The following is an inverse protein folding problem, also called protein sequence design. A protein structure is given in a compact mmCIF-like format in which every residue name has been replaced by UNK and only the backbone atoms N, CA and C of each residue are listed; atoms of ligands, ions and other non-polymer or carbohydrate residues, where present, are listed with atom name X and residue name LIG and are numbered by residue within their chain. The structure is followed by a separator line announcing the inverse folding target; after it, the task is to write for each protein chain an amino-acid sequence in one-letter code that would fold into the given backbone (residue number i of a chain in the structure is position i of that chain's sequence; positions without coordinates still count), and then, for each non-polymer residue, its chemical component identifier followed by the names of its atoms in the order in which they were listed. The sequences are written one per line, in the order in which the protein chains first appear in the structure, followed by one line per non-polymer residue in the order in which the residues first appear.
data_IF_148950047060
#
_entry.id   IF_148950047060
#
_cell.length_a   1.000
_cell.length_b   1.000
_cell.length_c   1.000
_cell.angle_alpha   90.00
_cell.angle_beta   90.00
_cell.angle_gamma   90.00
#
_symmetry.space_group_name_H-M   'P 1'
#
loop_
_entity.id
_entity.type
_entity.pdbx_description
1 polymer ?
#
# COMPACT_ATOMS: atom_id res chain seq x y z
N UNK A 1 -6.18 -12.33 -29.77
CA UNK A 1 -6.85 -12.16 -28.35
C UNK A 1 -5.35 -11.93 -27.13
N UNK A 2 -5.10 -10.06 -26.93
CA UNK A 2 -4.28 -10.10 -25.87
C UNK A 2 -4.43 -11.17 -24.73
N UNK A 3 -3.05 -11.62 -24.08
CA UNK A 3 -3.46 -12.18 -22.98
C UNK A 3 -3.81 -12.16 -21.64
N UNK A 4 -3.66 -10.55 -21.20
CA UNK A 4 -4.41 -9.89 -20.45
C UNK A 4 -5.69 -9.88 -20.84
N UNK A 5 -6.70 -9.61 -21.60
CA UNK A 5 -7.98 -9.99 -21.68
C UNK A 5 -8.50 -11.42 -20.83
N UNK A 6 -8.03 -12.62 -21.08
CA UNK A 6 -7.97 -13.30 -20.94
C UNK A 6 -8.49 -13.78 -18.94
N UNK A 7 -7.11 -13.11 -18.47
CA UNK A 7 -6.91 -13.03 -17.02
C UNK A 7 -8.14 -12.15 -16.44
N UNK A 8 -8.28 -10.88 -17.11
CA UNK A 8 -9.73 -10.04 -16.22
C UNK A 8 -10.51 -11.29 -16.53
N UNK A 9 -11.00 -11.95 -16.92
CA UNK A 9 -12.64 -12.74 -17.35
C UNK A 9 -12.47 -13.85 -16.09
N UNK A 10 -11.44 -14.14 -15.41
CA UNK A 10 -11.43 -14.68 -14.22
C UNK A 10 -11.78 -14.22 -12.93
N UNK A 11 -11.83 -12.91 -13.28
CA UNK A 11 -11.63 -11.82 -11.70
C UNK A 11 -13.29 -12.01 -11.34
N UNK A 12 -14.12 -11.52 -10.39
CA UNK A 12 -15.54 -11.61 -10.12
C UNK A 12 -15.57 -9.67 -10.32
N UNK A 13 -16.94 -9.63 -10.66
CA UNK A 13 -17.05 -8.40 -11.63
C UNK A 13 -17.02 -7.14 -10.18
N UNK A 14 -17.20 -7.36 -8.87
CA UNK A 14 -16.94 -6.65 -7.88
C UNK A 14 -15.33 -6.11 -7.55
N UNK A 15 -13.98 -7.54 -8.20
CA UNK A 15 -13.03 -7.01 -7.72
C UNK A 15 -12.86 -6.22 -9.58
N UNK A 16 -13.22 -6.53 -10.50
CA UNK A 16 -13.21 -6.13 -11.67
C UNK A 16 -13.00 -4.12 -11.54
N UNK A 17 -14.34 -3.85 -11.18
CA UNK A 17 -14.68 -2.60 -10.99
C UNK A 17 -14.11 -1.77 -9.73
N UNK A 18 -13.27 -2.29 -9.07
CA UNK A 18 -12.26 -1.97 -8.41
C UNK A 18 -10.63 -1.64 -8.73
N UNK A 19 -10.38 -2.26 -9.63
CA UNK A 19 -8.96 -2.29 -10.48
C UNK A 19 -9.02 -0.98 -11.12
N UNK A 20 -7.95 -0.22 -11.62
CA UNK A 20 -7.77 0.62 -11.79
C UNK A 20 -6.16 0.51 -12.33
N UNK A 21 -5.68 0.89 -13.46
CA UNK A 21 -4.23 0.89 -14.19
C UNK A 21 -4.09 1.95 -14.44
N UNK A 22 -2.18 2.22 -13.72
CA UNK A 22 -1.80 3.84 -14.07
C UNK A 22 -1.04 4.02 -15.46
N UNK A 23 -0.40 2.79 -16.12
CA UNK A 23 0.13 3.03 -17.17
C UNK A 23 -0.69 2.97 -18.82
N UNK A 24 -1.10 3.28 -19.65
CA UNK A 24 -0.96 4.34 -20.26
C UNK A 24 -1.94 5.18 -20.88
N UNK A 25 -2.44 6.47 -20.75
CA UNK A 25 -3.42 7.23 -21.30
C UNK A 25 -4.76 7.01 -20.62
N UNK A 26 -5.15 6.53 -19.19
CA UNK A 26 -6.39 6.85 -18.76
C UNK A 26 -6.04 8.23 -17.69
N UNK A 27 -6.80 9.12 -17.72
CA UNK A 27 -6.30 10.16 -16.40
C UNK A 27 -6.03 9.88 -15.09
N UNK A 28 -5.17 9.88 -15.02
CA UNK A 28 -5.16 9.61 -13.62
C UNK A 28 -5.69 10.94 -12.63
N UNK A 29 -6.40 9.88 -11.81
CA UNK A 29 -7.51 10.55 -10.64
C UNK A 29 -6.61 11.23 -10.19
N UNK A 30 -6.40 12.94 -10.45
CA UNK A 30 -5.42 13.89 -9.11
C UNK A 30 -6.46 13.55 -8.15
N UNK A 31 -5.39 13.22 -6.97
CA UNK A 31 -5.44 13.30 -5.66
C UNK A 31 -5.16 14.70 -5.45
N UNK A 32 -6.49 15.07 -4.81
CA UNK A 32 -6.68 16.63 -4.66
C UNK A 32 -5.74 16.99 -3.52
N UNK A 33 -4.83 17.78 -3.34
CA UNK A 33 -4.41 18.32 -1.87
C UNK A 33 -4.65 17.93 -0.34
N UNK A 34 -6.00 18.38 -0.31
CA UNK A 34 -6.75 17.19 0.42
C UNK A 34 -6.88 16.30 0.94
N UNK A 35 -6.99 15.55 0.11
CA UNK A 35 -7.27 14.04 -0.28
C UNK A 35 -5.92 13.32 0.46
N UNK A 36 -4.59 14.39 -0.26
CA UNK A 36 -3.12 13.90 -0.04
C UNK A 36 -3.05 14.13 1.51
N UNK A 37 -3.59 14.76 2.01
CA UNK A 37 -3.26 15.24 3.41
C UNK A 37 -4.25 14.13 4.69
N UNK A 38 -4.92 13.57 3.87
CA UNK A 38 -5.61 12.74 4.44
C UNK A 38 -5.28 11.38 4.47
N UNK A 39 -4.07 11.20 3.75
CA UNK A 39 -3.48 9.63 3.37
C UNK A 39 -2.19 9.64 3.92
N UNK A 40 -1.93 8.32 4.27
CA UNK A 40 -1.17 7.34 4.74
C UNK A 40 -0.80 6.75 4.14
N UNK A 41 0.63 6.52 3.45
CA UNK A 41 1.12 5.01 3.09
C UNK A 41 2.23 4.58 4.00
N UNK A 42 2.51 3.09 3.59
CA UNK A 42 3.10 2.43 4.43
C UNK A 42 4.33 1.84 4.05
N UNK A 43 5.60 1.40 4.29
CA UNK A 43 6.63 0.68 3.72
C UNK A 43 7.64 -0.03 5.19
N UNK A 44 8.27 -1.18 4.43
CA UNK A 44 8.86 -1.95 5.47
C UNK A 44 9.81 -3.35 5.34
N UNK A 45 9.82 -4.06 6.00
CA UNK A 45 10.62 -5.20 5.36
C UNK A 45 9.91 -6.15 5.14
N UNK A 46 10.38 -6.97 4.14
CA UNK A 46 9.52 -7.93 3.93
C UNK A 46 9.71 -9.35 4.78
N UNK A 47 11.39 -9.89 5.36
CA UNK A 47 11.28 -10.59 5.87
C UNK A 47 11.51 -10.58 7.65
N UNK A 48 10.40 -10.08 8.20
CA UNK A 48 10.28 -9.67 9.94
C UNK A 48 10.56 -11.40 10.32
N UNK A 49 11.28 -11.64 11.29
CA UNK A 49 11.25 -12.66 11.95
C UNK A 49 10.59 -13.01 12.24
N UNK A 50 10.08 -14.60 12.85
CA UNK A 50 8.46 -14.34 13.99
C UNK A 50 8.15 -14.19 15.23
N UNK A 51 8.84 -14.04 15.96
CA UNK A 51 9.42 -13.18 17.15
C UNK A 51 9.05 -11.88 17.15
N UNK A 52 9.09 -11.29 15.97
CA UNK A 52 9.04 -9.65 16.01
C UNK A 52 7.99 -9.25 15.57
N UNK A 53 7.01 -10.56 14.58
CA UNK A 53 5.59 -10.23 14.26
C UNK A 53 4.95 -9.72 15.41
N UNK A 54 4.46 -10.22 16.10
CA UNK A 54 2.92 -9.77 17.70
C UNK A 54 3.67 -8.36 17.34
N UNK A 55 4.94 -7.74 17.77
CA UNK A 55 5.89 -6.39 18.37
C UNK A 55 5.77 -5.77 17.35
N UNK A 56 5.61 -5.84 15.82
CA UNK A 56 5.73 -4.88 14.76
C UNK A 56 4.18 -4.76 14.48
N UNK A 57 3.15 -5.96 14.39
CA UNK A 57 1.74 -5.58 14.20
C UNK A 57 1.46 -4.88 15.29
N UNK A 58 1.20 -4.86 16.88
CA UNK A 58 1.11 -4.14 18.06
C UNK A 58 1.52 -2.52 17.38
N UNK A 59 3.19 -1.94 17.21
CA UNK A 59 3.08 -1.22 16.71
C UNK A 59 3.04 -0.26 15.47
N UNK A 60 2.36 -0.87 14.52
CA UNK A 60 1.82 -0.54 13.38
C UNK A 60 0.28 0.07 13.88
N UNK A 61 -0.22 -1.13 14.62
CA UNK A 61 -1.93 -0.60 15.31
C UNK A 61 -1.67 0.61 16.05
N UNK A 62 -0.62 1.08 16.50
CA UNK A 62 -1.15 2.30 17.56
C UNK A 62 -0.61 2.97 16.69
N UNK A 63 0.07 3.15 15.48
CA UNK A 63 0.69 4.38 14.67
C UNK A 63 -0.59 4.34 13.66
N UNK A 64 -1.33 3.17 13.72
CA UNK A 64 -2.62 3.42 12.21
C UNK A 64 -3.67 4.17 13.39
N UNK A 65 -4.15 3.76 14.68
CA UNK A 65 -5.08 4.38 15.25
C UNK A 65 -4.68 5.81 15.83
N UNK A 66 -3.04 6.28 15.84
CA UNK A 66 -2.80 7.36 16.23
C UNK A 66 -3.31 8.47 14.74
N UNK A 67 -2.83 7.84 13.33
CA UNK A 67 -2.80 8.66 12.27
C UNK A 67 -4.67 8.63 12.37
N UNK A 68 -5.62 7.95 12.52
CA UNK A 68 -6.78 7.82 12.55
C UNK A 68 -8.02 9.02 13.28
N UNK A 69 -6.23 8.90 14.40
CA UNK A 69 -7.63 9.73 15.45
C UNK A 69 -7.11 11.70 15.37
N UNK A 70 -5.68 11.52 14.22
CA UNK A 70 -5.45 12.43 13.76
C UNK A 70 -6.02 12.98 12.56
N UNK A 71 -6.84 12.28 11.75
CA UNK A 71 -8.10 12.74 10.73
C UNK A 71 -7.54 11.88 9.28
N UNK A 72 -6.50 11.49 9.81
CA UNK A 72 -6.18 10.42 8.42
C UNK A 72 -7.60 9.28 8.35
N UNK A 73 -7.93 9.37 6.74
CA UNK A 73 -8.76 8.37 6.50
C UNK A 73 -8.54 7.49 5.49
N UNK A 74 -7.70 7.39 4.31
CA UNK A 74 -6.65 6.61 3.38
C UNK A 74 -5.78 6.24 3.85
N UNK A 75 -5.70 4.65 3.30
CA UNK A 75 -4.35 3.72 3.74
C UNK A 75 -3.88 3.21 2.92
N UNK A 76 -2.68 3.69 2.18
CA UNK A 76 -2.09 2.66 0.88
C UNK A 76 -0.80 2.03 1.09
N UNK A 77 -1.31 0.24 0.63
CA UNK A 77 -0.55 -0.33 1.28
C UNK A 77 0.30 -0.65 -0.21
N UNK A 78 1.20 -1.45 -0.50
CA UNK A 78 2.00 -1.95 -1.64
C UNK A 78 1.64 -3.42 -1.68
N UNK A 79 0.94 -3.71 -0.79
CA UNK A 79 0.83 -5.42 -0.35
C UNK A 79 1.98 -5.80 -0.72
N UNK A 80 3.42 -5.71 -0.51
CA UNK A 80 4.20 -6.62 -0.45
C UNK A 80 4.11 -7.66 0.81
N UNK A 81 4.59 -8.70 0.79
CA UNK A 81 5.08 -9.18 2.16
C UNK A 81 5.32 -8.52 3.17
N UNK A 82 5.70 -9.47 4.78
CA UNK A 82 5.66 -8.78 5.14
C UNK A 82 4.85 -7.18 5.88
N UNK A 83 5.46 -5.98 6.16
CA UNK A 83 5.08 -4.98 6.82
C UNK A 83 3.64 -4.57 6.30
N UNK A 84 4.08 -4.46 4.68
CA UNK A 84 2.37 -4.09 3.77
C UNK A 84 1.18 -4.27 4.09
N UNK A 85 1.62 -5.95 4.27
CA UNK A 85 0.49 -6.90 4.53
C UNK A 85 0.21 -6.96 5.78
N UNK A 86 0.85 -6.90 6.94
CA UNK A 86 0.73 -6.51 8.27
C UNK A 86 -0.05 -5.51 8.44
N UNK A 87 -0.02 -4.65 7.82
CA UNK A 87 -0.23 -2.74 8.25
C UNK A 87 -2.01 -3.24 7.37
N UNK A 88 -2.05 -3.67 6.30
CA UNK A 88 -3.25 -3.94 5.47
C UNK A 88 -4.15 -4.83 6.33
N UNK A 89 -3.71 -6.43 6.84
CA UNK A 89 -4.39 -6.87 8.43
C UNK A 89 -5.13 -5.85 9.17
N UNK A 90 -4.30 -4.84 9.81
CA UNK A 90 -4.64 -4.06 10.88
C UNK A 90 -5.62 -3.25 10.58
N UNK A 91 -5.59 -2.36 9.05
CA UNK A 91 -6.34 -1.93 8.80
C UNK A 91 -8.09 -1.88 8.32
N UNK A 92 -7.96 -3.30 7.77
CA UNK A 92 -9.03 -4.20 7.73
C UNK A 92 -9.58 -4.48 8.94
N UNK A 93 -8.71 -4.91 9.86
CA UNK A 93 -9.81 -5.36 11.70
C UNK A 93 -10.19 -3.65 11.93
N UNK A 94 -9.80 -2.51 11.83
CA UNK A 94 -9.91 -1.16 11.99
C UNK A 94 -11.51 -0.98 11.13
N UNK A 95 -11.42 -1.54 9.79
CA UNK A 95 -12.84 -0.68 9.18
C UNK A 95 -14.09 -1.31 9.52
N UNK A 96 -13.60 -2.42 10.91
CA UNK A 96 -14.96 -2.97 11.48
C UNK A 96 -15.20 -1.59 12.43
N UNK A 97 -14.59 -1.00 13.08
CA UNK A 97 -15.48 0.27 14.19
C UNK A 97 -14.86 1.58 13.45
N UNK A 98 -14.22 1.71 12.70
CA UNK A 98 -14.26 3.13 11.85
C UNK A 98 -14.53 2.81 10.55
N UNK A 99 -15.89 3.07 10.14
CA UNK A 99 -16.73 3.22 8.42
C UNK A 99 -16.23 4.05 7.62
N UNK A 100 -15.20 5.12 8.23
CA UNK A 100 -14.92 5.95 7.31
C UNK A 100 -13.58 5.91 6.43
N UNK A 101 -13.12 5.11 7.42
CA UNK A 101 -11.33 4.70 6.98
C UNK A 101 -11.30 3.89 5.43
N UNK A 102 -10.70 3.85 4.21
CA UNK A 102 -10.46 3.17 3.43
C UNK A 102 -8.61 3.01 3.34
N UNK A 103 -8.54 1.25 2.60
CA UNK A 103 -7.66 0.53 1.94
C UNK A 103 -7.44 0.87 0.75
N UNK A 104 -6.29 0.91 0.42
CA UNK A 104 -5.96 1.03 -0.79
C UNK A 104 -4.85 0.34 -1.48
N UNK A 105 -5.04 -0.81 -2.16
CA UNK A 105 -4.13 -1.48 -2.59
C UNK A 105 -3.30 -1.02 -3.78
N UNK A 106 -2.08 -0.81 -3.70
CA UNK A 106 -1.25 -0.45 -4.76
C UNK A 106 -0.17 -1.21 -5.39
N UNK A 107 -0.44 -2.05 -6.11
CA UNK A 107 0.25 -3.08 -6.95
C UNK A 107 1.24 -2.70 -8.01
N UNK A 108 2.52 -3.70 -7.54
CA UNK A 108 3.87 -3.30 -8.45
C UNK A 108 3.50 -3.95 -10.01
N UNK A 109 2.74 -4.97 -10.09
CA UNK A 109 2.35 -5.07 -11.45
C UNK A 109 0.87 -6.21 -11.68
N UNK A 110 0.54 -6.14 -12.71
CA UNK A 110 -0.99 -6.63 -12.78
C UNK A 110 -1.16 -8.25 -12.11
N UNK A 111 -0.27 -9.56 -12.61
CA UNK A 111 -0.05 -10.49 -11.92
C UNK A 111 0.16 -10.74 -10.66
N UNK A 112 -0.12 -9.41 -10.10
CA UNK A 112 -0.04 -9.59 -7.98
C UNK A 112 -1.64 -9.77 -7.79
N UNK A 113 -3.00 -9.16 -8.60
CA UNK A 113 -3.81 -9.47 -8.26
C UNK A 113 -4.59 -11.35 -8.36
N UNK A 114 -3.72 -12.04 -8.81
CA UNK A 114 -4.01 -13.09 -8.53
C UNK A 114 -3.30 -14.37 -7.11
N UNK A 115 -2.33 -12.93 -6.38
CA UNK A 115 -1.63 -13.77 -5.71
C UNK A 115 -2.25 -14.44 -4.50
N UNK A 116 -2.17 -15.57 -3.66
CA UNK A 116 -2.85 -16.09 -2.74
C UNK A 116 -2.50 -15.54 -1.38
N UNK A 117 -1.42 -14.37 -1.52
CA UNK A 117 -1.14 -13.92 0.32
C UNK A 117 -1.80 -13.28 0.36
N UNK A 118 -2.16 -11.95 -0.78
CA UNK A 118 -3.05 -11.06 -0.70
C UNK A 118 -4.13 -10.94 -1.28
N UNK A 119 -5.20 -12.38 -1.28
CA UNK A 119 -6.25 -12.59 -1.83
C UNK A 119 -7.44 -12.22 -1.01
N UNK A 120 -7.12 -12.29 0.23
CA UNK A 120 -7.97 -12.05 1.54
C UNK A 120 -8.21 -10.69 1.90
N UNK A 121 -7.12 -9.49 1.02
CA UNK A 121 -6.96 -8.40 1.94
C UNK A 121 -7.50 -7.53 0.13
N UNK A 122 -7.76 -8.18 -0.64
CA UNK A 122 -8.26 -7.10 -2.51
C UNK A 122 -9.41 -7.14 -1.67
N UNK A 123 -10.58 -8.06 -1.55
CA UNK A 123 -11.87 -7.42 -1.39
C UNK A 123 -12.23 -5.98 0.04
N UNK A 124 -11.55 -6.15 0.48
CA UNK A 124 -11.52 -5.38 2.08
C UNK A 124 -10.91 -3.97 1.26
N UNK A 125 -9.89 -3.94 0.17
CA UNK A 125 -10.23 -2.26 -0.49
C UNK A 125 -10.89 -1.49 -1.17
N UNK A 126 -11.25 0.03 -0.67
CA UNK A 126 -11.91 0.58 -1.55
C UNK A 126 -11.70 0.23 -3.15
N UNK A 127 -10.12 0.66 -3.46
CA UNK A 127 -9.65 0.67 -4.77
C UNK A 127 -8.09 -0.14 -5.14
N UNK A 128 -8.67 -0.98 -5.72
CA UNK A 128 -6.94 -1.73 -6.35
C UNK A 128 -5.90 -0.66 -7.79
N UNK A 129 -5.17 -0.27 -7.18
CA UNK A 129 -4.34 0.22 -8.20
C UNK A 129 -2.91 -0.54 -9.16
N UNK A 130 -2.80 -0.32 -9.92
CA UNK A 130 -1.71 -1.08 -10.29
C UNK A 130 -0.78 -0.81 -11.37
N UNK A 131 0.59 -0.29 -11.19
CA UNK A 131 1.64 0.55 -11.38
C UNK A 131 1.65 -0.25 -12.93
N UNK A 132 2.12 -1.70 -13.60
CA UNK A 132 2.91 -2.13 -14.50
C UNK A 132 1.49 -3.33 -15.00
N UNK A 133 1.43 -3.70 -16.02
CA UNK A 133 1.06 -4.80 -16.40
C UNK A 133 2.32 -5.78 -16.37
N UNK A 134 3.12 -6.04 -16.46
CA UNK A 134 4.25 -6.97 -16.53
C UNK A 134 5.13 -7.00 -15.59
N UNK A 135 5.79 -7.86 -14.89
CA UNK A 135 6.58 -7.20 -13.86
C UNK A 135 7.82 -6.85 -14.71
N UNK A 136 8.30 -5.43 -15.12
CA UNK A 136 9.04 -4.86 -15.26
C UNK A 136 10.21 -4.40 -14.24
N UNK A 137 11.35 -4.72 -14.76
CA UNK A 137 12.36 -3.44 -13.94
C UNK A 137 12.08 -1.85 -13.26
N UNK A 138 11.77 -1.82 -12.10
CA UNK A 138 11.68 -0.33 -11.65
C UNK A 138 10.17 -0.67 -11.20
N UNK A 139 9.16 -1.76 -11.62
CA UNK A 139 7.75 -1.21 -10.74
C UNK A 139 7.61 -1.01 -9.78
N UNK A 140 8.39 -1.75 -8.76
CA UNK A 140 8.32 -1.45 -7.29
C UNK A 140 8.74 -0.64 -6.83
N UNK A 141 9.93 0.47 -7.45
CA UNK A 141 9.97 1.62 -6.97
C UNK A 141 9.06 2.84 -7.83
N UNK A 142 8.59 2.75 -9.03
CA UNK A 142 7.35 3.66 -9.87
C UNK A 142 5.85 3.51 -8.59
N UNK A 143 5.84 2.34 -8.09
CA UNK A 143 5.00 1.80 -7.31
C UNK A 143 5.18 2.52 -5.81
N UNK A 144 6.01 2.40 -5.81
CA UNK A 144 6.99 3.15 -3.84
C UNK A 144 6.24 4.86 -4.49
N UNK A 145 7.20 5.42 -5.27
CA UNK A 145 6.78 7.04 -5.57
C UNK A 145 5.99 7.32 -5.72
N UNK A 146 5.03 6.43 -6.32
CA UNK A 146 3.61 6.73 -6.35
C UNK A 146 2.51 6.98 -4.78
N UNK A 147 3.00 5.55 -4.45
CA UNK A 147 2.54 5.90 -3.09
C UNK A 147 2.75 6.98 -2.24
N UNK A 148 4.51 7.72 -2.21
CA UNK A 148 4.43 8.82 -1.34
C UNK A 148 4.22 10.33 -2.09
N UNK A 149 4.17 10.08 -3.34
CA UNK A 149 3.59 11.06 -4.27
C UNK A 149 2.43 11.98 -3.71
N UNK A 150 1.02 10.45 -3.17
CA UNK A 150 -0.08 10.62 -3.34
C UNK A 150 -0.71 10.55 -1.44
N UNK A 151 0.70 10.65 -0.51
CA UNK A 151 0.65 10.43 1.03
C UNK A 151 1.51 11.42 1.50
N UNK A 152 0.44 12.29 2.95
CA UNK A 152 0.83 13.09 3.69
C UNK A 152 1.84 12.48 4.87
N UNK A 153 1.53 11.27 4.91
CA UNK A 153 2.13 10.03 6.07
C UNK A 153 2.81 9.29 5.79
N UNK A 154 4.01 8.70 5.65
CA UNK A 154 4.88 7.49 5.58
C UNK A 154 4.81 6.56 7.06
N UNK A 155 4.09 5.52 7.22
CA UNK A 155 4.31 4.35 8.66
C UNK A 155 5.53 3.90 7.98
N UNK A 156 6.57 3.74 8.60
CA UNK A 156 7.80 2.58 7.89
C UNK A 156 8.43 2.25 9.20
N UNK A 157 8.22 0.67 8.64
CA UNK A 157 9.14 -0.48 9.70
C UNK A 157 10.37 -0.89 9.69
N UNK A 158 11.18 -0.80 10.38
CA UNK A 158 12.37 -0.90 9.57
C UNK A 158 13.50 -1.62 10.92
N UNK A 159 14.39 -2.50 9.99
CA UNK A 159 15.38 -2.32 11.35
C UNK A 159 16.50 -1.80 11.08
N UNK A 160 16.39 -0.75 10.66
CA UNK A 160 17.70 0.54 10.64
C UNK A 160 18.72 0.15 9.84
N UNK A 161 19.17 -0.87 9.25
CA UNK A 161 19.54 -1.15 7.92
C UNK A 161 19.57 -0.53 6.90
N UNK A 162 20.48 0.12 5.88
CA UNK A 162 20.64 0.68 4.53
C UNK A 162 20.35 -0.30 3.84
N UNK A 163 19.96 0.41 2.42
CA UNK A 163 19.87 -0.40 1.66
C UNK A 163 18.25 -1.00 1.52
N UNK A 164 18.28 -1.31 -0.08
CA UNK A 164 16.71 -2.06 -0.45
C UNK A 164 15.68 -1.24 -0.23
N UNK A 165 14.57 -1.75 -0.22
CA UNK A 165 13.21 -1.03 -0.78
C UNK A 165 12.90 0.02 0.41
N UNK A 166 12.73 -0.15 1.58
CA UNK A 166 12.35 0.39 2.22
C UNK A 166 13.12 1.51 2.55
N UNK A 167 14.44 1.51 2.67
CA UNK A 167 15.49 2.67 2.88
C UNK A 167 15.29 3.98 1.54
N UNK A 168 15.03 3.25 0.86
CA UNK A 168 14.64 3.91 -0.67
C UNK A 168 13.88 4.50 -0.10
N UNK A 169 12.98 4.09 -0.24
CA UNK A 169 10.90 4.50 0.20
C UNK A 169 11.22 5.54 0.82
N UNK A 170 11.68 5.70 2.19
CA UNK A 170 12.33 6.33 3.66
C UNK A 170 13.17 7.74 2.97
N UNK A 171 14.20 7.15 2.37
CA UNK A 171 15.33 8.37 1.55
C UNK A 171 14.23 9.46 0.85
N UNK A 172 13.08 8.54 -0.37
CA UNK A 172 12.24 9.37 -1.12
C UNK A 172 11.57 10.01 -0.31
N UNK A 173 11.07 9.79 0.68
CA UNK A 173 9.35 10.40 2.01
C UNK A 173 10.37 11.86 1.97
N UNK A 174 11.86 11.51 2.81
CA UNK A 174 12.23 12.75 2.97
C UNK A 174 12.58 13.88 2.09
N UNK A 175 12.91 13.15 0.76
CA UNK A 175 12.91 14.46 -0.27
C UNK A 175 11.81 15.01 -0.50
N UNK A 176 10.81 14.20 -0.50
CA UNK A 176 9.42 14.91 -1.02
C UNK A 176 8.88 15.66 0.39
N UNK A 177 9.74 15.57 2.01
CA UNK A 177 8.85 16.79 2.32
C UNK A 177 7.94 15.65 3.11
N UNK A 178 7.42 14.54 3.01
CA UNK A 178 5.97 14.21 3.87
C UNK A 178 6.95 13.95 5.15
N UNK A 179 5.51 13.68 6.19
CA UNK A 179 6.05 13.09 7.63
C UNK A 179 6.03 11.44 7.67
N UNK A 180 7.14 11.34 8.28
CA UNK A 180 7.71 9.90 8.45
C UNK A 180 7.42 9.54 9.95
N UNK A 181 6.66 8.53 9.93
CA UNK A 181 6.83 7.89 11.50
C UNK A 181 7.68 6.10 11.23
N UNK A 182 8.79 6.15 12.33
CA UNK A 182 9.83 5.02 11.92
C UNK A 182 9.25 4.68 12.91
N UNK A 183 9.23 2.90 12.94
CA UNK A 183 9.14 2.05 13.90
C UNK A 183 10.15 0.68 13.75
N UNK A 184 10.76 0.99 14.73
CA UNK A 184 11.76 0.33 14.97
C UNK A 184 12.07 -1.44 15.14
N UNK A 185 12.70 -2.58 14.92
CA UNK A 185 12.25 -3.55 15.38
C UNK A 185 13.05 -4.77 15.52
#
# INVERSE_FOLDING_TARGET
MNRNYKEMNHMTEQKRQKVNYIMKELKQKEVTPQQKQLTCCFTGRRNIANENIAFVTEKLKNAILKAIDTGYKIFISGMAEGTDTIAAEVVKELQQKYKDIYLIAYLPYQKKLFSKEIAGLLPCCKEICVAEIENQKGCYHLRNRYMIEHSSLLIAVTDGKQGGGTDYTIKYGQKMGIHIEKIYF
#
